data_IF_331799501302
#
_entry.id   IF_331799501302
#
_cell.length_a   1.000
_cell.length_b   1.000
_cell.length_c   1.000
_cell.angle_alpha   90.00
_cell.angle_beta   90.00
_cell.angle_gamma   90.00
#
_symmetry.space_group_name_H-M   'P 1'
#
loop_
_entity.id
_entity.type
_entity.pdbx_description
1 polymer ?
#
# COMPACT_ATOMS: atom_id res chain seq x y z
N UNK A 1 4.23 44.66 -68.40
CA UNK A 1 4.07 43.76 -67.51
C UNK A 1 4.92 43.74 -66.02
N UNK A 2 4.29 44.18 -65.29
CA UNK A 2 4.88 44.25 -64.12
C UNK A 2 3.70 43.77 -62.91
N UNK A 3 3.64 42.81 -62.48
CA UNK A 3 2.77 42.31 -61.47
C UNK A 3 2.84 42.41 -60.37
N UNK A 4 1.67 43.22 -59.60
CA UNK A 4 2.00 44.10 -58.17
C UNK A 4 1.78 42.42 -57.12
N UNK A 5 2.21 41.96 -56.03
CA UNK A 5 1.69 41.19 -55.48
C UNK A 5 0.90 41.50 -54.04
N UNK A 6 -0.07 40.93 -53.93
CA UNK A 6 -0.74 41.54 -52.73
C UNK A 6 -0.39 41.14 -51.34
N UNK A 7 0.27 41.40 -50.24
CA UNK A 7 0.58 40.99 -49.24
C UNK A 7 -0.75 40.52 -48.07
N UNK A 8 -1.36 39.44 -47.88
CA UNK A 8 -2.30 38.89 -46.84
C UNK A 8 -1.56 38.69 -45.61
N UNK A 9 -1.99 39.42 -44.17
CA UNK A 9 -1.60 38.90 -43.13
C UNK A 9 -2.00 38.02 -42.22
N UNK A 10 -1.58 36.79 -42.18
CA UNK A 10 -1.52 35.75 -41.65
C UNK A 10 -1.77 35.91 -39.72
N UNK A 11 -2.93 36.16 -39.07
CA UNK A 11 -3.51 35.84 -38.03
C UNK A 11 -3.31 35.11 -37.66
N UNK A 12 -2.07 34.75 -36.51
CA UNK A 12 -1.78 33.57 -35.85
C UNK A 12 -2.43 33.83 -34.64
N UNK A 13 -3.59 33.19 -34.28
CA UNK A 13 -4.19 33.02 -32.91
C UNK A 13 -3.63 32.14 -31.97
N UNK A 14 -2.99 33.04 -30.89
CA UNK A 14 -2.21 32.26 -29.85
C UNK A 14 -3.57 31.33 -29.37
N UNK A 15 -3.62 30.21 -28.92
CA UNK A 15 -4.70 29.57 -28.13
C UNK A 15 -3.61 29.52 -27.17
N UNK A 16 -4.09 30.19 -25.71
CA UNK A 16 -3.18 29.62 -24.67
C UNK A 16 -4.25 28.70 -23.97
N UNK A 17 -3.45 27.63 -24.00
CA UNK A 17 -4.24 26.57 -23.19
C UNK A 17 -3.93 27.16 -21.84
N UNK A 18 -4.51 26.92 -21.02
CA UNK A 18 -4.98 26.91 -19.73
C UNK A 18 -4.08 26.00 -19.32
N UNK A 19 -3.04 25.59 -18.08
CA UNK A 19 -2.81 24.37 -18.22
C UNK A 19 -3.85 23.84 -17.70
N UNK A 20 -4.30 22.86 -17.41
CA UNK A 20 -5.97 21.89 -16.56
C UNK A 20 -5.36 21.95 -15.41
N UNK A 21 -5.01 22.13 -14.18
CA UNK A 21 -4.87 21.58 -12.99
C UNK A 21 -5.29 20.09 -13.15
N UNK A 22 -3.94 19.22 -12.77
CA UNK A 22 -4.38 18.26 -12.93
C UNK A 22 -4.97 17.85 -11.35
N UNK A 23 -6.20 17.84 -11.65
CA UNK A 23 -7.61 17.36 -10.27
C UNK A 23 -6.19 16.35 -9.41
N UNK A 24 -5.99 17.23 -8.35
CA UNK A 24 -4.96 16.04 -7.44
C UNK A 24 -6.29 15.19 -6.87
N UNK A 25 -5.86 14.14 -7.10
CA UNK A 25 -7.03 13.17 -6.64
C UNK A 25 -6.97 13.09 -4.92
N UNK A 26 -6.93 13.71 -4.39
CA UNK A 26 -6.83 14.36 -3.15
C UNK A 26 -7.75 13.37 -2.19
N UNK A 27 -7.42 12.35 -1.38
CA UNK A 27 -8.08 11.76 -0.64
C UNK A 27 -9.47 12.57 0.21
N UNK A 28 -10.69 12.79 0.92
CA UNK A 28 -11.47 13.44 1.30
C UNK A 28 -11.02 13.99 2.80
N UNK A 29 -10.82 15.09 2.92
CA UNK A 29 -10.13 16.06 4.58
C UNK A 29 -10.63 15.40 5.11
N UNK A 30 -11.83 14.63 5.37
CA UNK A 30 -12.65 14.33 6.43
C UNK A 30 -12.96 12.55 6.74
N UNK A 31 -12.91 12.11 7.50
CA UNK A 31 -13.51 10.55 7.55
C UNK A 31 -12.08 10.04 7.51
N UNK A 32 -12.70 8.63 6.65
CA UNK A 32 -11.47 7.87 6.98
C UNK A 32 -11.28 7.27 5.23
N UNK A 33 -10.27 6.95 4.64
CA UNK A 33 -10.08 6.51 2.98
C UNK A 33 -9.04 5.70 2.98
N UNK A 34 -9.07 4.82 2.45
CA UNK A 34 -7.57 3.81 2.25
C UNK A 34 -6.94 4.95 0.18
N UNK A 35 -6.06 5.46 0.58
CA UNK A 35 -5.35 5.39 -0.65
C UNK A 35 -4.04 4.14 -1.05
N UNK A 36 -4.21 4.09 -2.44
CA UNK A 36 -3.07 3.09 -3.42
C UNK A 36 -1.71 4.03 -3.50
N UNK A 37 -0.77 3.81 -2.89
CA UNK A 37 -0.03 4.92 -3.13
C UNK A 37 1.05 4.44 -4.79
N UNK A 38 1.00 2.54 -4.59
CA UNK A 38 1.09 1.48 -6.27
C UNK A 38 0.20 0.73 -5.83
N UNK A 39 0.21 0.11 -6.92
CA UNK A 39 -0.67 -0.83 -6.93
C UNK A 39 -0.31 -2.04 -7.87
N UNK A 40 1.24 -2.25 -8.53
CA UNK A 40 1.67 -3.15 -8.90
C UNK A 40 2.51 -4.01 -7.59
N UNK A 41 2.73 -4.99 -8.73
CA UNK A 41 3.90 -6.12 -8.26
C UNK A 41 5.30 -6.17 -8.01
N UNK A 42 6.04 -7.45 -8.27
CA UNK A 42 7.32 -6.83 -9.13
C UNK A 42 8.22 -6.60 -10.40
N UNK A 43 6.41 -7.07 -11.17
CA UNK A 43 7.05 -6.54 -12.71
C UNK A 43 6.49 -4.90 -13.00
N UNK A 44 7.36 -3.79 -13.78
CA UNK A 44 7.27 -3.12 -14.58
C UNK A 44 6.66 -2.63 -15.38
N UNK A 45 5.84 -4.24 -16.18
CA UNK A 45 5.86 -3.69 -17.63
C UNK A 45 4.02 -2.49 -17.60
N UNK A 46 3.23 -2.48 -16.69
CA UNK A 46 2.65 -1.48 -17.00
C UNK A 46 2.58 -0.18 -16.08
N UNK A 47 3.65 0.00 -15.75
CA UNK A 47 4.03 1.94 -15.06
C UNK A 47 2.97 1.86 -13.74
N UNK A 48 2.83 0.70 -12.86
CA UNK A 48 2.23 1.18 -11.86
C UNK A 48 3.67 0.75 -10.78
N UNK A 49 3.32 1.87 -9.51
CA UNK A 49 4.61 1.92 -8.32
C UNK A 49 4.31 0.22 -7.78
N UNK A 50 4.96 -0.96 -7.35
CA UNK A 50 5.08 -1.68 -6.61
C UNK A 50 4.36 -1.22 -4.94
N UNK A 51 3.72 -2.43 -4.51
CA UNK A 51 2.63 -2.31 -3.04
C UNK A 51 3.38 -1.35 -2.46
N UNK A 52 2.28 0.11 -2.13
CA UNK A 52 1.82 0.76 -0.87
C UNK A 52 0.81 1.15 -0.75
N UNK A 53 0.62 1.53 0.11
CA UNK A 53 -1.14 2.08 0.99
C UNK A 53 -1.24 2.67 2.06
N UNK A 54 -1.93 3.80 1.61
CA UNK A 54 -1.96 4.77 3.32
C UNK A 54 -3.26 5.02 3.28
N UNK A 55 -3.46 5.29 4.77
CA UNK A 55 -4.95 5.25 5.27
C UNK A 55 -5.10 6.56 5.97
N UNK A 56 -5.90 7.38 5.19
CA UNK A 56 -6.67 8.65 5.65
C UNK A 56 -7.31 8.72 6.58
N UNK A 57 -7.19 9.33 7.85
CA UNK A 57 -7.95 9.84 8.98
C UNK A 57 -7.88 11.40 9.13
N UNK A 58 -9.57 11.81 8.87
CA UNK A 58 -9.84 13.22 9.07
C UNK A 58 -8.39 13.98 8.39
N UNK A 59 -8.28 14.02 7.55
CA UNK A 59 -7.25 14.60 6.34
C UNK A 59 -5.78 14.22 6.49
N UNK A 60 -5.59 13.66 7.45
CA UNK A 60 -4.33 12.74 7.67
C UNK A 60 -3.87 11.80 7.26
N UNK A 61 -2.23 11.50 6.74
CA UNK A 61 -2.02 10.80 6.36
C UNK A 61 -1.62 9.71 7.42
N UNK A 62 -2.29 8.96 8.60
CA UNK A 62 -1.86 8.29 9.50
C UNK A 62 -1.45 6.89 9.75
N UNK A 63 -1.20 6.35 8.91
CA UNK A 63 -1.03 4.85 8.40
C UNK A 63 -0.26 4.83 7.24
N UNK A 64 0.78 4.36 6.76
CA UNK A 64 1.27 3.94 5.45
C UNK A 64 1.25 1.76 6.21
N UNK A 65 0.94 0.92 4.84
CA UNK A 65 1.65 -0.35 4.75
C UNK A 65 2.17 -0.67 3.54
N UNK A 66 3.09 -0.95 3.81
CA UNK A 66 4.35 -1.48 2.43
C UNK A 66 4.81 -0.13 2.24
N UNK A 67 5.96 -0.40 1.26
CA UNK A 67 6.76 0.89 0.83
C UNK A 67 7.92 0.26 -0.25
N UNK A 68 6.87 -0.68 -1.36
CA UNK A 68 7.53 -1.14 -2.48
C UNK A 68 7.78 -0.19 -3.09
N UNK A 69 8.80 -0.09 -4.55
CA UNK A 69 9.65 0.84 -5.62
C UNK A 69 8.31 1.49 -5.67
N UNK A 70 8.93 2.82 -6.40
CA UNK A 70 7.98 3.95 -6.59
C UNK A 70 6.82 4.61 -5.41
N UNK A 71 6.89 3.72 -4.67
CA UNK A 71 5.69 4.75 -3.31
C UNK A 71 6.32 5.56 -2.66
N UNK A 72 7.85 5.83 -2.80
CA UNK A 72 8.47 7.52 -2.18
C UNK A 72 7.78 8.26 -3.32
N UNK A 73 7.91 8.18 -4.42
CA UNK A 73 7.56 9.64 -5.48
C UNK A 73 5.67 9.65 -5.00
N UNK A 74 5.06 8.11 -4.60
CA UNK A 74 3.76 8.80 -4.52
C UNK A 74 3.10 8.94 -3.38
N UNK A 75 4.18 8.53 -2.42
CA UNK A 75 3.40 9.16 -1.10
C UNK A 75 4.10 10.94 -1.00
N UNK A 76 5.02 11.99 -1.86
CA UNK A 76 5.02 12.58 -2.30
C UNK A 76 3.31 13.61 -2.83
N UNK A 77 3.57 12.66 -4.22
CA UNK A 77 2.39 13.33 -4.76
C UNK A 77 1.10 13.18 -4.04
N UNK A 78 0.51 12.20 -3.47
CA UNK A 78 -0.61 11.97 -2.60
C UNK A 78 -0.92 13.40 -1.94
N UNK A 79 -0.23 14.28 -1.22
CA UNK A 79 0.25 15.13 0.10
C UNK A 79 0.38 14.69 1.19
N UNK A 80 0.36 13.25 1.12
CA UNK A 80 1.10 12.78 2.99
C UNK A 80 2.33 13.69 3.23
N UNK A 81 2.69 13.48 4.82
CA UNK A 81 2.84 13.95 5.57
C UNK A 81 3.65 13.00 6.59
N UNK A 82 5.10 12.93 6.85
CA UNK A 82 5.90 12.10 7.22
C UNK A 82 5.72 12.40 8.81
N UNK A 83 5.46 14.02 9.41
CA UNK A 83 5.09 13.95 10.49
C UNK A 83 3.40 13.78 11.41
N UNK A 84 2.31 13.38 10.06
CA UNK A 84 1.16 12.80 10.38
C UNK A 84 1.17 10.95 10.55
N UNK A 85 2.14 10.41 10.39
CA UNK A 85 2.02 9.10 10.25
C UNK A 85 2.38 8.27 11.89
N UNK A 86 1.18 8.22 12.36
CA UNK A 86 1.62 7.11 13.38
C UNK A 86 2.44 5.83 13.61
N UNK A 87 1.76 4.95 12.34
CA UNK A 87 2.18 3.81 12.46
C UNK A 87 2.55 3.60 10.85
N UNK A 88 3.86 2.79 10.54
CA UNK A 88 4.22 1.86 9.68
C UNK A 88 4.58 0.78 9.60
N UNK A 89 3.45 0.24 8.75
CA UNK A 89 2.93 -1.70 8.64
C UNK A 89 3.61 -2.29 7.34
N UNK A 90 4.68 -3.28 7.73
CA UNK A 90 5.29 -4.17 6.43
C UNK A 90 4.91 -5.51 6.28
N UNK A 91 3.70 -5.87 5.10
CA UNK A 91 3.63 -6.86 5.57
C UNK A 91 4.57 -7.98 5.02
N UNK A 92 5.26 -7.73 4.14
CA UNK A 92 6.77 -9.14 4.43
C UNK A 92 7.93 -8.32 3.32
N UNK A 93 8.59 -9.22 3.33
CA UNK A 93 9.90 -8.87 2.68
C UNK A 93 10.42 -9.05 1.20
N UNK A 94 9.59 -9.02 0.48
CA UNK A 94 9.45 -9.24 -0.86
C UNK A 94 10.22 -7.51 -1.26
N UNK A 95 10.87 -7.08 -2.46
CA UNK A 95 11.66 -5.76 -2.75
C UNK A 95 10.64 -5.02 -3.13
N UNK A 96 9.12 -5.52 -3.33
CA UNK A 96 7.99 -4.60 -4.17
C UNK A 96 7.50 -4.73 -3.14
N UNK A 97 7.51 -4.76 -1.48
CA UNK A 97 6.91 -4.30 -0.65
C UNK A 97 7.68 -3.50 0.45
N UNK A 98 9.07 -3.56 0.35
CA UNK A 98 9.66 -2.57 0.94
C UNK A 98 10.80 -1.80 0.63
N UNK A 99 11.16 -1.66 -0.79
CA UNK A 99 12.12 -0.85 -0.97
C UNK A 99 12.19 0.38 -0.76
N UNK A 100 11.56 1.22 -1.12
CA UNK A 100 11.31 2.96 -0.42
C UNK A 100 11.16 2.85 0.65
N UNK A 101 11.47 2.58 1.73
CA UNK A 101 11.18 2.35 3.10
C UNK A 101 12.19 3.44 3.48
N UNK A 102 13.54 3.12 3.20
CA UNK A 102 14.75 4.10 3.59
C UNK A 102 14.37 5.44 3.10
N UNK A 103 13.94 5.47 1.72
CA UNK A 103 13.61 7.00 1.28
C UNK A 103 12.62 7.80 1.33
N UNK A 104 11.93 7.19 2.22
CA UNK A 104 10.76 7.80 3.05
C UNK A 104 10.90 7.90 4.27
N UNK A 105 11.87 7.19 4.94
CA UNK A 105 12.35 7.73 6.73
C UNK A 105 13.33 8.81 6.56
N UNK A 106 14.02 8.71 5.39
CA UNK A 106 14.47 9.67 5.17
C UNK A 106 14.52 11.31 5.26
N UNK A 107 13.26 11.83 5.00
CA UNK A 107 12.56 12.60 5.21
C UNK A 107 12.26 13.24 6.77
N UNK A 108 12.56 11.89 7.75
CA UNK A 108 13.28 12.39 9.38
C UNK A 108 13.78 13.65 9.32
N UNK A 109 15.14 14.09 8.68
CA UNK A 109 15.94 15.25 8.76
C UNK A 109 14.97 16.62 8.38
N UNK A 110 14.18 16.49 7.86
CA UNK A 110 13.44 17.53 7.34
C UNK A 110 11.97 17.82 8.08
N UNK A 111 11.88 16.58 9.07
CA UNK A 111 10.62 17.52 9.66
C UNK A 111 10.40 18.41 10.97
N UNK A 112 9.69 19.62 10.81
CA UNK A 112 9.48 20.87 11.66
C UNK A 112 9.84 20.64 13.04
N UNK A 113 9.40 19.25 13.50
CA UNK A 113 9.36 19.22 14.76
C UNK A 113 9.63 17.46 14.97
N UNK A 114 10.20 16.99 16.26
CA UNK A 114 10.17 15.81 16.72
C UNK A 114 9.40 14.89 16.90
N UNK A 115 8.79 13.64 15.84
CA UNK A 115 8.12 12.83 15.72
C UNK A 115 8.46 10.91 16.08
N UNK A 116 7.44 10.26 16.81
CA UNK A 116 7.67 9.01 16.87
C UNK A 116 6.79 8.39 15.75
N UNK A 117 6.90 7.33 15.35
CA UNK A 117 6.18 5.99 14.44
C UNK A 117 6.32 4.21 14.93
N UNK A 118 5.61 4.12 14.89
CA UNK A 118 5.83 2.66 15.10
C UNK A 118 6.05 2.38 13.93
N UNK A 119 6.73 1.17 13.57
CA UNK A 119 7.03 0.22 12.76
C UNK A 119 6.70 -1.25 12.99
N UNK A 120 5.97 -1.84 12.20
CA UNK A 120 5.98 -3.33 12.60
C UNK A 120 5.84 -4.17 11.38
N UNK A 121 6.44 -5.21 11.37
CA UNK A 121 7.12 -6.55 9.97
C UNK A 121 6.93 -7.75 10.88
N UNK A 122 6.98 -8.78 9.84
CA UNK A 122 7.33 -10.05 10.62
C UNK A 122 8.13 -10.48 11.19
N UNK A 123 8.24 -11.79 12.04
CA UNK A 123 9.10 -12.18 12.53
C UNK A 123 9.92 -12.96 10.65
N UNK A 124 11.54 -12.91 10.88
CA UNK A 124 11.99 -13.59 9.85
C UNK A 124 12.13 -15.36 10.42
N UNK A 125 12.78 -15.46 9.07
CA UNK A 125 13.24 -17.21 9.06
C UNK A 125 14.33 -16.79 8.17
N UNK A 126 15.12 -18.35 7.68
CA UNK A 126 16.29 -18.58 6.79
C UNK A 126 16.68 -17.91 5.97
N UNK A 127 15.33 -17.27 5.24
CA UNK A 127 15.42 -16.68 4.28
C UNK A 127 15.15 -15.04 3.94
N UNK A 128 14.63 -14.50 4.78
CA UNK A 128 13.99 -13.71 5.38
C UNK A 128 13.95 -12.85 6.91
N UNK A 129 14.77 -11.26 6.87
CA UNK A 129 15.17 -10.70 8.09
C UNK A 129 13.82 -10.85 9.25
N UNK A 130 13.35 -10.76 10.25
CA UNK A 130 12.44 -9.96 10.93
C UNK A 130 12.66 -8.63 10.78
N UNK A 131 11.43 -7.56 11.15
CA UNK A 131 11.88 -6.44 11.25
C UNK A 131 12.86 -5.67 11.70
N UNK A 132 13.05 -5.99 12.71
CA UNK A 132 14.28 -5.66 13.73
C UNK A 132 15.23 -5.32 13.14
N UNK A 133 15.63 -7.08 12.45
CA UNK A 133 17.01 -7.21 11.53
C UNK A 133 17.21 -6.68 10.33
N UNK A 134 16.21 -6.63 9.48
CA UNK A 134 16.36 -5.53 8.32
C UNK A 134 16.02 -4.00 9.09
N UNK A 135 15.51 -3.23 10.04
CA UNK A 135 15.60 -2.11 10.42
C UNK A 135 17.33 -2.13 10.92
N UNK A 136 17.92 -3.12 11.48
CA UNK A 136 19.20 -2.81 11.82
C UNK A 136 20.23 -2.82 10.81
N UNK A 137 19.93 -3.58 9.86
CA UNK A 137 21.25 -4.14 8.80
C UNK A 137 20.37 -2.70 7.71
N UNK A 138 19.53 -1.88 7.71
CA UNK A 138 19.53 -0.71 7.11
C UNK A 138 20.30 0.24 7.58
N UNK A 139 19.76 0.52 9.01
CA UNK A 139 20.12 1.80 9.63
C UNK A 139 21.19 1.56 10.65
N UNK A 140 21.65 0.39 10.85
CA UNK A 140 21.98 0.36 12.17
C UNK A 140 23.76 0.71 12.57
N UNK A 141 24.43 1.62 13.04
CA UNK A 141 25.40 2.15 13.08
C UNK A 141 26.36 1.20 13.16
N UNK A 142 27.84 1.81 11.98
CA UNK A 142 28.95 1.17 11.97
C UNK A 142 28.37 0.08 10.72
N UNK A 143 27.17 -0.58 10.94
CA UNK A 143 26.78 -2.64 10.09
C UNK A 143 26.04 -1.91 9.20
N UNK A 144 24.68 -0.78 9.05
CA UNK A 144 24.00 -0.66 8.12
C UNK A 144 23.95 0.11 6.54
N UNK A 145 23.34 -0.49 5.45
CA UNK A 145 23.51 0.17 4.09
C UNK A 145 23.58 1.38 4.35
N UNK A 146 22.84 1.74 5.13
CA UNK A 146 22.60 3.36 4.85
C UNK A 146 22.45 4.09 6.21
N UNK A 147 23.82 3.48 6.88
CA UNK A 147 24.30 3.44 9.08
C UNK A 147 24.17 5.40 9.01
N UNK A 148 24.08 6.20 7.82
CA UNK A 148 24.21 7.70 8.36
C UNK A 148 22.66 8.24 8.89
N UNK A 149 21.77 7.36 8.59
CA UNK A 149 19.81 7.11 8.95
C UNK A 149 20.20 6.44 10.74
N UNK A 150 21.12 6.28 10.99
CA UNK A 150 21.17 5.13 12.42
C UNK A 150 20.56 6.26 13.27
N UNK A 151 20.63 7.34 13.51
CA UNK A 151 19.70 8.18 14.37
C UNK A 151 18.05 7.79 14.34
N UNK A 152 17.55 6.90 13.28
CA UNK A 152 16.31 6.97 13.41
C UNK A 152 15.90 6.15 14.44
N UNK A 153 16.64 5.57 14.89
CA UNK A 153 16.24 4.21 16.71
C UNK A 153 15.57 5.44 17.51
N UNK A 154 15.90 6.15 17.50
CA UNK A 154 16.12 7.29 18.82
C UNK A 154 16.04 9.44 18.80
N UNK A 155 15.88 9.64 17.27
CA UNK A 155 15.76 10.83 16.98
C UNK A 155 17.28 11.56 17.08
N UNK A 156 18.33 11.07 16.70
CA UNK A 156 19.29 11.65 17.07
C UNK A 156 20.19 11.95 15.29
N UNK A 157 21.53 12.53 15.82
CA UNK A 157 21.72 12.50 15.01
C UNK A 157 21.90 13.81 13.28
N UNK A 158 20.70 14.48 14.13
CA UNK A 158 20.04 15.55 13.41
C UNK A 158 18.25 15.08 12.61
N UNK A 159 18.35 13.78 13.21
CA UNK A 159 16.60 13.25 12.87
C UNK A 159 15.64 13.77 13.55
N UNK A 160 14.44 14.32 13.11
CA UNK A 160 13.68 14.60 14.08
C UNK A 160 12.27 13.62 14.19
N UNK A 161 12.81 12.15 13.22
CA UNK A 161 12.20 10.94 13.43
C UNK A 161 12.40 9.31 14.10
N UNK A 162 11.75 9.35 15.01
CA UNK A 162 12.12 8.06 16.05
C UNK A 162 11.08 7.06 15.39
N UNK A 163 11.73 5.49 14.89
CA UNK A 163 11.52 4.86 14.56
C UNK A 163 11.61 3.67 15.50
N UNK A 164 10.25 3.00 15.58
CA UNK A 164 10.22 1.70 17.00
C UNK A 164 9.98 0.22 16.34
N UNK A 165 11.03 -0.26 15.73
CA UNK A 165 10.77 -1.63 14.65
C UNK A 165 10.53 -2.51 16.03
N UNK A 166 9.17 -3.22 15.60
CA UNK A 166 8.36 -4.36 16.18
C UNK A 166 8.40 -5.82 15.39
N UNK A 167 8.71 -6.52 15.69
CA UNK A 167 8.46 -8.14 14.85
C UNK A 167 6.98 -8.51 15.67
N UNK A 168 6.22 -9.36 14.56
CA UNK A 168 5.20 -9.56 14.43
C UNK A 168 5.14 -11.14 14.16
N UNK A 169 4.73 -12.10 15.00
CA UNK A 169 4.36 -13.80 14.97
C UNK A 169 3.98 -14.31 13.99
N UNK A 170 4.15 -14.44 12.80
CA UNK A 170 3.07 -15.65 11.83
C UNK A 170 2.20 -16.37 12.10
N UNK A 171 3.01 -16.75 13.12
CA UNK A 171 2.49 -18.34 13.69
C UNK A 171 1.15 -18.22 14.66
N UNK A 172 1.16 -17.18 15.02
CA UNK A 172 0.08 -17.04 16.43
C UNK A 172 -1.54 -17.19 15.46
N UNK A 173 -2.23 -17.91 16.14
CA UNK A 173 -3.49 -18.63 16.05
C UNK A 173 -4.50 -17.14 15.78
N UNK A 174 -4.18 -16.29 16.64
CA UNK A 174 -4.76 -15.16 16.59
C UNK A 174 -4.32 -14.22 16.53
N UNK A 175 -5.03 -12.80 16.39
CA UNK A 175 -4.53 -11.22 15.67
C UNK A 175 -3.17 -10.74 16.99
N UNK A 176 -2.33 -9.99 16.43
CA UNK A 176 -1.92 -9.35 17.22
C UNK A 176 -1.84 -8.02 17.48
N UNK A 177 -2.05 -7.34 18.40
CA UNK A 177 -2.09 -5.91 18.43
C UNK A 177 -0.90 -5.60 18.19
N UNK A 178 -0.31 -3.98 17.08
CA UNK A 178 0.46 -3.56 16.91
C UNK A 178 0.66 -2.56 17.01
N UNK A 179 -0.77 -1.19 16.76
CA UNK A 179 -0.93 0.10 17.43
C UNK A 179 -2.02 0.57 18.06
N UNK A 180 -1.85 1.89 18.94
CA UNK A 180 -3.42 1.98 19.53
C UNK A 180 -3.22 3.71 20.00
N UNK A 181 -4.12 4.24 19.26
CA UNK A 181 -3.82 5.69 19.75
C UNK A 181 -4.86 6.69 18.77
N UNK A 182 -5.35 7.76 19.50
CA UNK A 182 -6.75 8.84 19.11
C UNK A 182 -7.61 8.11 18.35
N UNK A 183 -8.41 6.66 18.59
CA UNK A 183 -9.23 6.45 18.18
C UNK A 183 -9.30 5.17 17.15
N UNK A 184 -7.63 4.50 16.62
CA UNK A 184 -7.13 4.06 15.73
C UNK A 184 -6.43 2.99 16.74
N UNK A 185 -6.74 1.35 16.01
CA UNK A 185 -6.52 0.54 16.81
C UNK A 185 -6.29 -0.58 14.75
N UNK A 186 -5.14 -1.45 15.11
CA UNK A 186 -4.16 -1.66 14.11
C UNK A 186 -4.00 -3.08 14.59
N UNK A 187 -4.27 -4.01 13.97
CA UNK A 187 -3.95 -5.23 14.19
C UNK A 187 -3.18 -6.30 12.99
N UNK A 188 -2.30 -6.75 13.37
CA UNK A 188 -1.43 -7.42 12.05
C UNK A 188 -1.93 -9.49 12.47
N UNK A 189 -1.98 -10.18 11.25
CA UNK A 189 -2.33 -11.31 11.51
C UNK A 189 -1.15 -11.87 10.51
N UNK A 190 -0.91 -13.08 10.80
CA UNK A 190 -0.14 -14.47 9.43
C UNK A 190 -0.70 -14.82 8.62
N UNK A 191 -0.14 -14.36 7.49
CA UNK A 191 -1.46 -14.66 6.37
C UNK A 191 -0.36 -15.70 5.29
N UNK A 192 -0.64 -16.67 4.28
CA UNK A 192 -0.37 -18.12 3.38
C UNK A 192 0.63 -17.35 2.74
N UNK A 193 1.78 -16.51 2.17
CA UNK A 193 2.23 -16.42 1.14
C UNK A 193 3.62 -17.49 0.94
N UNK A 194 3.49 -18.91 0.43
CA UNK A 194 4.18 -19.59 0.56
C UNK A 194 5.15 -19.88 1.42
N UNK A 195 6.41 -20.08 1.76
CA UNK A 195 7.23 -19.74 2.60
C UNK A 195 7.52 -18.45 3.24
N UNK A 196 7.59 -17.31 2.39
CA UNK A 196 7.46 -15.96 3.29
C UNK A 196 7.02 -15.92 4.48
N UNK A 197 7.47 -15.29 5.32
CA UNK A 197 6.45 -15.09 5.98
C UNK A 197 6.44 -13.72 6.05
N UNK A 198 4.36 -13.60 6.75
CA UNK A 198 3.78 -12.43 5.80
C UNK A 198 2.63 -12.18 6.42
N UNK A 199 2.02 -10.90 6.58
CA UNK A 199 1.01 -10.10 7.51
C UNK A 199 0.34 -9.35 6.73
N UNK A 200 -1.29 -9.83 6.97
CA UNK A 200 -2.38 -9.02 6.65
C UNK A 200 -2.45 -7.68 7.91
N UNK A 201 -3.07 -6.94 7.80
CA UNK A 201 -3.68 -5.79 8.63
C UNK A 201 -4.96 -5.29 8.77
N UNK A 202 -5.29 -5.12 10.09
CA UNK A 202 -6.51 -4.94 10.13
C UNK A 202 -7.05 -3.49 11.04
N UNK A 203 -7.50 -2.53 10.34
CA UNK A 203 -7.50 -0.76 10.62
C UNK A 203 -8.28 -1.12 11.33
N UNK A 204 -8.91 -1.02 12.95
CA UNK A 204 -10.22 -0.47 13.22
C UNK A 204 -10.48 1.34 13.79
N UNK A 205 -11.15 1.65 13.50
CA UNK A 205 -11.44 2.96 13.93
C UNK A 205 -13.12 3.14 14.16
N UNK A 206 -13.68 4.45 14.93
CA UNK A 206 -14.73 4.93 15.42
C UNK A 206 -16.03 5.23 13.83
N UNK A 207 -15.46 4.70 12.28
CA UNK A 207 -15.69 5.43 11.64
C UNK A 207 -16.02 4.46 10.97
N UNK A 208 -14.94 2.92 10.37
CA UNK A 208 -15.24 1.82 9.70
C UNK A 208 -13.43 1.33 10.12
N UNK A 209 -13.80 0.00 9.70
CA UNK A 209 -12.76 -1.12 9.58
C UNK A 209 -12.48 -1.13 7.97
N UNK A 210 -11.12 -1.31 7.90
CA UNK A 210 -10.22 -1.40 6.37
C UNK A 210 -9.70 -2.52 6.88
N UNK A 211 -9.18 -3.74 6.37
CA UNK A 211 -8.64 -4.75 6.28
C UNK A 211 -7.62 -4.98 4.56
N UNK A 212 -6.01 -4.70 5.10
CA UNK A 212 -5.43 -5.19 3.95
C UNK A 212 -4.96 -6.22 4.15
N UNK A 213 -4.96 -7.57 3.10
CA UNK A 213 -5.05 -8.36 2.97
C UNK A 213 -3.11 -9.07 2.84
N UNK A 214 -2.43 -7.99 2.20
CA UNK A 214 -1.03 -8.47 1.39
C UNK A 214 -1.18 -9.31 0.65
N UNK A 215 0.09 -10.32 0.10
CA UNK A 215 -0.11 -11.19 -0.99
C UNK A 215 -0.57 -12.57 -0.03
N UNK A 216 -1.20 -12.76 -0.64
CA UNK A 216 -1.68 -14.48 0.08
C UNK A 216 -1.95 -15.80 -1.00
N UNK A 217 -2.14 -16.86 -0.80
CA UNK A 217 -2.98 -17.90 -1.19
C UNK A 217 -4.32 -18.01 -0.70
N UNK A 218 -4.74 -17.97 0.29
CA UNK A 218 -5.93 -18.13 0.80
C UNK A 218 -6.03 -19.49 1.38
N UNK A 219 -5.01 -19.59 1.64
CA UNK A 219 -5.07 -21.60 2.39
C UNK A 219 -5.25 -21.23 3.67
N UNK A 220 -5.11 -20.21 4.21
CA UNK A 220 -5.53 -20.18 5.97
C UNK A 220 -6.82 -19.47 6.06
N UNK A 221 -7.90 -20.46 6.44
CA UNK A 221 -9.17 -19.94 6.71
C UNK A 221 -9.39 -19.45 7.90
N UNK A 222 -8.83 -18.99 8.91
CA UNK A 222 -8.80 -18.42 10.19
C UNK A 222 -8.94 -17.09 9.49
N UNK A 223 -8.13 -16.27 8.13
CA UNK A 223 -8.35 -15.20 7.70
C UNK A 223 -9.73 -14.41 7.42
N UNK A 224 -10.56 -15.64 7.23
CA UNK A 224 -11.73 -15.03 6.84
C UNK A 224 -12.71 -14.02 8.16
N UNK A 225 -12.40 -15.03 9.58
CA UNK A 225 -12.81 -14.20 10.69
C UNK A 225 -11.93 -13.26 11.18
N UNK A 226 -10.30 -13.22 10.68
CA UNK A 226 -9.95 -11.85 10.86
C UNK A 226 -10.43 -10.56 10.20
N UNK A 227 -10.78 -10.98 9.34
CA UNK A 227 -11.34 -10.02 7.88
C UNK A 227 -12.58 -9.50 7.88
N UNK A 228 -13.61 -10.63 8.84
CA UNK A 228 -15.18 -10.27 9.15
C UNK A 228 -15.16 -8.46 9.93
N UNK A 229 -16.51 -8.18 8.64
CA UNK A 229 -17.05 -7.06 9.18
C UNK A 229 -15.67 -5.84 8.71
N UNK A 230 -14.77 -6.06 7.79
CA UNK A 230 -14.25 -4.81 7.06
C UNK A 230 -15.30 -4.37 5.88
N UNK A 231 -15.13 -2.88 6.40
CA UNK A 231 -15.76 -1.81 5.35
C UNK A 231 -15.16 -2.12 4.17
N UNK A 232 -13.79 -1.93 4.02
CA UNK A 232 -12.78 -2.16 2.88
C UNK A 232 -11.97 -3.57 3.38
N UNK A 233 -12.08 -4.36 2.23
CA UNK A 233 -11.30 -5.18 2.25
C UNK A 233 -10.20 -5.02 0.62
N UNK A 234 -9.51 -5.17 1.08
CA UNK A 234 -8.15 -5.20 -0.01
C UNK A 234 -7.73 -6.22 -0.05
N UNK A 235 -7.62 -7.04 -1.38
CA UNK A 235 -7.00 -8.27 -1.65
C UNK A 235 -6.07 -8.43 -3.13
N UNK A 236 -5.26 -8.77 -2.93
CA UNK A 236 -3.86 -8.91 -4.57
C UNK A 236 -4.98 -9.58 -5.65
N UNK A 237 -4.41 -9.10 -7.16
CA UNK A 237 -5.07 -9.42 -8.16
C UNK A 237 -4.18 -10.18 -8.83
N UNK A 238 -3.14 -10.65 -8.77
CA UNK A 238 -1.90 -10.99 -8.54
C UNK A 238 -1.63 -11.86 -9.75
N UNK A 239 -2.33 -12.94 -9.98
CA UNK A 239 -2.63 -13.96 -10.72
C UNK A 239 -3.69 -14.25 -11.75
N UNK A 240 -3.69 -15.11 -12.72
CA UNK A 240 -4.93 -15.92 -13.10
C UNK A 240 -5.38 -16.90 -12.73
N UNK A 241 -7.06 -17.31 -12.84
CA UNK A 241 -7.06 -18.56 -12.45
C UNK A 241 -6.01 -19.84 -13.30
N UNK A 242 -5.32 -19.99 -14.63
CA UNK A 242 -4.99 -20.65 -15.39
C UNK A 242 -3.15 -20.50 -14.95
N UNK A 243 -3.11 -20.02 -13.42
CA UNK A 243 -1.98 -19.65 -13.25
C UNK A 243 -1.09 -21.33 -12.91
N UNK A 244 0.18 -21.41 -13.16
CA UNK A 244 1.09 -22.33 -12.52
C UNK A 244 1.60 -22.74 -11.21
N UNK A 245 1.78 -23.73 -10.69
CA UNK A 245 1.75 -24.33 -9.39
C UNK A 245 2.68 -22.92 -8.36
N UNK A 246 3.82 -23.11 -8.98
CA UNK A 246 4.34 -21.98 -7.48
C UNK A 246 3.57 -20.33 -7.55
N UNK A 247 2.94 -19.80 -8.83
CA UNK A 247 2.12 -18.81 -8.84
C UNK A 247 1.52 -18.66 -7.64
N UNK A 248 0.64 -20.48 -7.93
CA UNK A 248 -0.57 -20.23 -6.95
C UNK A 248 -0.12 -20.77 -5.15
N UNK A 249 1.14 -20.96 -5.19
CA UNK A 249 1.58 -21.49 -3.86
C UNK A 249 1.91 -20.48 -2.97
N UNK A 250 1.89 -18.81 -3.78
CA UNK A 250 2.40 -17.79 -3.48
C UNK A 250 0.84 -16.94 -3.23
N UNK A 251 0.27 -16.98 -4.33
CA UNK A 251 -0.71 -16.11 -4.44
C UNK A 251 -2.49 -16.49 -4.97
N UNK A 252 -3.27 -16.01 -3.98
CA UNK A 252 -4.64 -16.49 -4.61
C UNK A 252 -5.33 -16.23 -5.73
N UNK A 253 -5.94 -17.11 -6.49
CA UNK A 253 -6.61 -17.10 -8.09
C UNK A 253 -7.44 -16.25 -7.92
N UNK A 254 -8.17 -15.32 -8.84
CA UNK A 254 -9.09 -15.40 -8.81
C UNK A 254 -10.53 -15.45 -8.11
N UNK A 255 -10.86 -17.01 -8.26
CA UNK A 255 -11.63 -17.59 -7.84
C UNK A 255 -11.59 -17.66 -6.20
N UNK A 256 -9.91 -17.65 -6.09
CA UNK A 256 -10.25 -17.88 -4.33
C UNK A 256 -10.16 -16.63 -3.72
N UNK A 257 -10.21 -15.27 -4.52
CA UNK A 257 -10.42 -13.88 -4.04
C UNK A 257 -11.77 -13.84 -4.01
N UNK A 258 -12.53 -14.06 -5.03
CA UNK A 258 -13.33 -14.11 -4.79
C UNK A 258 -14.66 -15.02 -3.56
N UNK A 259 -13.81 -16.34 -3.70
CA UNK A 259 -14.85 -17.00 -2.55
C UNK A 259 -14.81 -16.16 -1.24
N UNK A 260 -13.14 -15.68 -0.97
CA UNK A 260 -12.78 -15.13 0.32
C UNK A 260 -13.58 -13.65 0.98
N UNK A 261 -13.79 -12.97 -0.40
CA UNK A 261 -14.61 -12.22 -0.28
C UNK A 261 -16.22 -12.26 -0.13
N UNK A 262 -16.79 -12.88 -0.83
CA UNK A 262 -17.86 -13.60 -0.65
C UNK A 262 -18.40 -14.07 0.77
N UNK A 263 -17.29 -15.00 1.55
CA UNK A 263 -17.34 -15.54 2.66
C UNK A 263 -17.36 -14.29 3.47
N UNK A 264 -16.36 -12.97 3.54
CA UNK A 264 -15.92 -12.28 4.43
C UNK A 264 -17.50 -11.24 4.43
N UNK A 265 -17.85 -11.37 3.11
CA UNK A 265 -18.52 -9.75 2.90
C UNK A 265 -18.63 -8.60 3.12
N UNK A 266 -16.88 -7.89 2.64
CA UNK A 266 -16.92 -6.73 2.30
C UNK A 266 -17.92 -5.19 2.05
N UNK A 267 -17.82 -4.64 2.79
CA UNK A 267 -18.90 -3.62 2.02
C UNK A 267 -18.26 -3.23 0.72
N UNK A 268 -17.18 -3.56 0.91
CA UNK A 268 -15.82 -2.45 -1.21
C UNK A 268 -15.13 -3.73 -0.69
N UNK A 269 -14.63 -4.55 -1.81
CA UNK A 269 -13.52 -5.27 -2.33
C UNK A 269 -12.16 -3.78 -2.79
N UNK A 270 -11.12 -3.51 -2.90
CA UNK A 270 -10.79 -3.02 -3.41
C UNK A 270 -9.37 -4.18 -4.07
N UNK A 271 -8.85 -4.07 -5.53
CA UNK A 271 -7.89 -5.10 -5.95
C UNK A 271 -7.27 -4.56 -5.91
N UNK A 272 -5.57 -4.62 -5.81
CA UNK A 272 -4.01 -4.65 -5.68
C UNK A 272 -3.20 -5.44 -5.96
N UNK A 273 -2.32 -4.93 -6.18
CA UNK A 273 -1.07 -6.02 -6.40
C UNK A 273 -0.95 -6.94 -7.62
N UNK A 274 -1.29 -5.84 -8.88
CA UNK A 274 -1.56 -6.63 -10.37
C UNK A 274 0.03 -7.02 -10.76
N UNK A 275 0.31 -8.08 -11.44
CA UNK A 275 1.30 -8.54 -12.14
C UNK A 275 1.18 -8.19 -13.36
N UNK A 276 2.08 -8.48 -14.27
CA UNK A 276 1.78 -8.38 -15.86
C UNK A 276 1.27 -9.58 -16.62
N UNK A 277 1.18 -10.66 -15.57
CA UNK A 277 0.37 -12.00 -15.75
C UNK A 277 -1.55 -11.61 -15.80
N UNK A 278 -1.39 -10.91 -14.97
CA UNK A 278 -2.93 -10.68 -14.26
C UNK A 278 -3.29 -9.39 -14.95
N UNK A 279 -2.54 -8.83 -15.93
CA UNK A 279 -3.01 -7.61 -16.38
C UNK A 279 -3.66 -8.27 -17.68
N UNK A 280 -3.37 -9.16 -18.19
CA UNK A 280 -3.24 -9.82 -20.06
C UNK A 280 -4.75 -9.55 -20.31
N UNK A 281 -5.58 -10.30 -19.02
CA UNK A 281 -6.95 -10.18 -19.30
C UNK A 281 -7.34 -9.38 -17.78
N UNK A 282 -6.79 -8.73 -17.60
CA UNK A 282 -7.58 -8.32 -16.34
C UNK A 282 -9.35 -7.78 -15.96
N UNK A 283 -9.82 -8.05 -16.80
CA UNK A 283 -11.30 -7.80 -16.94
C UNK A 283 -11.87 -9.08 -17.27
N UNK A 284 -11.26 -9.89 -17.68
CA UNK A 284 -11.81 -11.36 -17.04
C UNK A 284 -11.32 -11.96 -16.05
N UNK A 285 -10.48 -11.93 -15.08
CA UNK A 285 -10.15 -12.14 -13.94
C UNK A 285 -10.99 -11.01 -13.14
N UNK A 286 -11.60 -10.03 -13.07
CA UNK A 286 -12.14 -9.10 -12.33
C UNK A 286 -13.39 -10.42 -12.32
N UNK A 287 -14.03 -10.38 -13.53
CA UNK A 287 -15.69 -11.40 -13.96
C UNK A 287 -15.67 -11.90 -13.11
N UNK A 288 -14.11 -13.49 -12.74
CA UNK A 288 -14.21 -14.36 -11.72
C UNK A 288 -14.58 -14.27 -10.71
N UNK A 289 -13.89 -13.28 -10.22
CA UNK A 289 -14.51 -12.49 -8.73
C UNK A 289 -15.31 -12.17 -8.72
N UNK A 290 -16.07 -11.40 -9.76
CA UNK A 290 -17.72 -11.18 -9.79
C UNK A 290 -18.92 -12.58 -9.61
N UNK A 291 -18.80 -13.20 -10.14
CA UNK A 291 -19.06 -14.75 -9.94
C UNK A 291 -19.16 -15.22 -8.88
N UNK A 292 -18.34 -14.84 -7.75
CA UNK A 292 -18.84 -15.26 -6.22
C UNK A 292 -19.09 -14.23 -5.49
N UNK A 293 -18.45 -13.02 -5.39
CA UNK A 293 -18.72 -11.53 -4.98
C UNK A 293 -19.48 -10.86 -5.37
N UNK A 294 -21.01 -10.57 -4.78
CA UNK A 294 -21.66 -9.49 -5.82
C UNK A 294 -21.70 -7.89 -5.48
N UNK A 295 -20.87 -7.68 -4.18
CA UNK A 295 -20.64 -6.32 -3.79
C UNK A 295 -19.77 -5.65 -4.66
N UNK A 296 -19.54 -3.90 -4.38
CA UNK A 296 -18.56 -2.95 -5.32
C UNK A 296 -17.08 -3.97 -5.26
N UNK A 297 -16.54 -3.92 -6.18
CA UNK A 297 -15.12 -4.11 -6.69
C UNK A 297 -14.48 -3.45 -7.68
N UNK A 298 -13.60 -2.85 -7.13
CA UNK A 298 -12.63 -1.65 -7.51
C UNK A 298 -11.30 -2.86 -7.94
N UNK A 299 -10.68 -2.52 -9.28
CA UNK A 299 -9.82 -2.24 -9.83
C UNK A 299 -8.63 -1.12 -9.44
N UNK A 300 -8.09 -1.31 -8.49
CA UNK A 300 -7.34 0.03 -8.29
C UNK A 300 -5.82 0.05 -9.26
N UNK A 301 -5.62 1.35 -8.85
CA UNK A 301 -4.62 2.14 -9.52
C UNK A 301 -3.97 3.41 -8.73
N UNK A 302 -2.31 3.48 -9.39
CA UNK A 302 -1.33 4.28 -8.40
C UNK A 302 -2.92 5.56 -7.82
N UNK A 303 -2.28 6.40 -7.34
CA UNK A 303 -2.82 7.31 -6.11
C UNK A 303 -4.75 6.84 -6.23
N UNK A 304 -5.33 6.34 -6.53
CA UNK A 304 -6.70 6.00 -6.07
C UNK A 304 -7.18 5.76 -4.87
N UNK A 305 -8.21 6.14 -4.58
CA UNK A 305 -8.80 6.79 -3.14
C UNK A 305 -10.39 6.16 -3.38
N UNK A 306 -10.26 5.67 -1.87
CA UNK A 306 -11.73 5.34 -1.67
C UNK A 306 -11.85 4.79 0.00
N UNK A 307 -12.72 6.49 0.13
CA UNK A 307 -13.47 6.61 1.23
C UNK A 307 -14.32 6.04 1.66
N UNK A 308 -14.48 6.16 2.97
CA UNK A 308 -15.96 5.38 3.61
C UNK A 308 -16.22 7.37 4.22
N UNK A 309 -17.84 6.84 3.27
CA UNK A 309 -18.73 7.57 3.90
C UNK A 309 -19.40 7.20 4.90
N UNK A 310 -19.52 8.20 6.18
CA UNK A 310 -20.32 8.05 6.92
C UNK A 310 -21.66 6.77 6.76
N UNK A 311 -22.06 6.29 7.66
CA UNK A 311 -23.08 5.39 8.21
C UNK A 311 -24.42 6.30 8.22
#
# INVERSE_FOLDING_TARGET
MKTLSRLVPLVLGLILATPAAADQTSCSKSGIALQLLGSGGPISDDARASSGAIVWINGKARLLIDAGGGTYLRFGQSGARLEDLDFIGISHFHTDHVADLPAILKGGYFLSSSHAVTLAGPTGNAHFPSMTAFFAREFGRGQGAYQYLSGLGNATDGLRLAVHPADVRVDKPTRTLVFQGDGVTVYAFGIPHGDVPALAFRIETPKGVIVLSADQNGSRKAFVGFAAGADILMMPAAIDDDADAQSRFLHATPTVVGKLAAEIKPKMLVLDHFMGRSLIDKDKNVQIIQRYYHGPVFASRDLSCFPLFNR
#
